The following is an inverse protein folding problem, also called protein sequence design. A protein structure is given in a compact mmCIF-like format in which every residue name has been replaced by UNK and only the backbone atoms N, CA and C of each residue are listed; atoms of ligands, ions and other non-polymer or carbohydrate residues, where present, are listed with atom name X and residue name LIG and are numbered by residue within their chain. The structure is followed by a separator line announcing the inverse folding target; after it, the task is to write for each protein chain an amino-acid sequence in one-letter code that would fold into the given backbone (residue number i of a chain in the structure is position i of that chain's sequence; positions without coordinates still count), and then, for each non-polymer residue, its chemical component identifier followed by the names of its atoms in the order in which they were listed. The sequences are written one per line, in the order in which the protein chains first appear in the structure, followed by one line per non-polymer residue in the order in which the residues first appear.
data_IF_136380152429
#
_entry.id   IF_136380152429
#
_cell.length_a   1.000
_cell.length_b   1.000
_cell.length_c   1.000
_cell.angle_alpha   90.00
_cell.angle_beta   90.00
_cell.angle_gamma   90.00
#
_symmetry.space_group_name_H-M   'P 1'
#
loop_
_entity.id
_entity.type
_entity.pdbx_description
1 polymer ?
#
# COMPACT_ATOMS: atom_id res chain seq x y z
N UNK A 1 -20.53 11.82 -6.84
CA UNK A 1 -19.45 11.72 -6.31
C UNK A 1 -18.04 10.84 -6.91
N UNK A 2 -17.27 11.59 -6.33
CA UNK A 2 -15.98 11.36 -7.39
C UNK A 2 -14.95 11.53 -5.87
N UNK A 3 -14.23 10.59 -5.53
CA UNK A 3 -13.58 9.82 -4.39
C UNK A 3 -13.77 8.26 -4.36
N UNK A 4 -12.79 7.70 -5.00
CA UNK A 4 -12.80 6.21 -5.20
C UNK A 4 -12.43 5.96 -3.75
N UNK A 5 -13.49 5.22 -3.29
CA UNK A 5 -13.79 4.18 -2.10
C UNK A 5 -12.94 3.31 -2.03
N UNK A 6 -11.89 2.82 -2.92
CA UNK A 6 -10.83 2.04 -2.67
C UNK A 6 -10.69 1.60 -1.68
N UNK A 7 -9.81 2.67 -0.96
CA UNK A 7 -9.57 2.32 0.55
C UNK A 7 -10.16 1.97 1.81
N UNK A 8 -11.22 2.31 1.56
CA UNK A 8 -12.78 1.82 2.12
C UNK A 8 -12.51 0.30 1.73
N UNK A 9 -12.67 -0.03 0.70
CA UNK A 9 -13.38 -1.38 0.01
C UNK A 9 -12.10 -2.02 0.48
N UNK A 10 -10.82 -1.65 0.38
CA UNK A 10 -9.68 -2.30 1.12
C UNK A 10 -9.24 -2.57 2.60
N UNK A 11 -10.35 -2.09 3.21
CA UNK A 11 -10.09 -1.88 4.75
C UNK A 11 -11.25 -3.46 5.51
N UNK A 12 -11.82 -4.07 4.03
CA UNK A 12 -12.60 -5.18 4.61
C UNK A 12 -11.08 -6.44 4.65
N UNK A 13 -10.29 -5.85 3.62
CA UNK A 13 -8.95 -6.93 3.65
C UNK A 13 -8.01 -7.16 4.57
N UNK A 14 -8.23 -6.10 5.17
CA UNK A 14 -7.17 -5.44 6.21
C UNK A 14 -7.45 -4.72 7.50
N UNK A 15 -8.31 -5.72 8.30
CA UNK A 15 -8.52 -5.35 9.54
C UNK A 15 -7.81 -5.06 10.47
N UNK A 16 -6.70 -5.05 10.63
CA UNK A 16 -5.41 -4.43 11.21
C UNK A 16 -5.38 -3.32 10.72
N UNK A 17 -6.02 -1.81 9.37
CA UNK A 17 -5.47 -1.80 9.34
C UNK A 17 -6.33 -0.12 9.51
N UNK A 18 -5.17 0.88 10.02
CA UNK A 18 -6.62 2.20 10.54
C UNK A 18 -6.32 2.91 9.46
N UNK A 19 -7.44 3.64 9.07
CA UNK A 19 -7.81 4.50 8.07
C UNK A 19 -7.56 6.09 8.69
N UNK A 20 -6.37 6.72 8.20
CA UNK A 20 -6.25 8.43 8.34
C UNK A 20 -6.95 9.41 8.18
N UNK A 21 -7.84 9.21 7.38
CA UNK A 21 -8.58 9.89 6.16
C UNK A 21 -8.41 10.05 4.96
N UNK A 22 -7.20 9.72 4.63
CA UNK A 22 -6.18 9.68 3.70
C UNK A 22 -5.78 8.55 2.96
N UNK A 23 -4.84 7.41 4.06
CA UNK A 23 -4.42 6.39 3.47
C UNK A 23 -4.63 5.38 4.37
N UNK A 24 -4.68 3.98 4.76
CA UNK A 24 -4.67 3.07 5.35
C UNK A 24 -3.30 2.85 5.85
N UNK A 25 -3.22 2.37 7.50
CA UNK A 25 -2.05 2.35 7.94
C UNK A 25 -1.58 1.28 8.80
N UNK A 26 -0.46 0.39 8.05
CA UNK A 26 -0.54 -0.69 9.54
C UNK A 26 1.04 -0.32 10.17
N UNK A 27 0.78 -0.40 11.45
CA UNK A 27 1.84 -0.13 11.97
C UNK A 27 2.08 -1.50 13.05
N UNK A 28 3.35 -2.28 13.48
CA UNK A 28 4.63 -3.26 13.90
C UNK A 28 5.10 -2.40 14.60
N UNK A 29 5.85 -3.81 15.45
CA UNK A 29 6.96 -2.87 16.33
C UNK A 29 8.18 -2.17 15.60
N UNK A 30 8.20 -3.39 14.88
CA UNK A 30 9.68 -2.61 13.73
C UNK A 30 9.14 -2.27 12.23
N UNK A 31 8.36 -2.16 11.70
CA UNK A 31 7.41 -1.68 10.39
C UNK A 31 6.39 -1.07 10.40
N UNK A 32 6.09 -0.11 9.72
CA UNK A 32 4.93 1.47 9.00
C UNK A 32 5.15 0.71 7.60
N UNK A 33 3.49 0.53 7.44
CA UNK A 33 2.98 0.55 5.94
C UNK A 33 1.96 1.43 5.94
N UNK A 34 2.23 1.99 4.64
CA UNK A 34 0.76 3.19 4.00
C UNK A 34 0.25 2.27 2.93
N UNK A 35 -0.62 2.45 2.57
CA UNK A 35 -1.20 2.80 1.56
C UNK A 35 -2.20 3.60 1.20
N UNK A 36 -1.81 4.18 0.10
CA UNK A 36 -2.60 5.91 -0.28
C UNK A 36 -2.78 5.69 -2.06
N UNK A 37 -4.16 5.68 -2.22
CA UNK A 37 -4.65 5.90 -3.53
C UNK A 37 -3.92 7.19 -4.56
N UNK A 38 -2.90 7.18 -5.23
CA UNK A 38 -2.72 8.39 -5.81
C UNK A 38 -3.18 8.57 -7.63
N UNK A 39 -3.99 9.82 -7.16
CA UNK A 39 -4.67 10.20 -8.81
C UNK A 39 -3.66 10.77 -9.47
N UNK A 40 -3.51 10.12 -10.53
CA UNK A 40 -3.09 10.10 -11.65
C UNK A 40 -3.42 11.94 -12.34
N UNK A 41 -2.50 12.66 -12.03
CA UNK A 41 -2.67 14.12 -12.60
C UNK A 41 -3.01 14.44 -14.25
N UNK A 42 -2.79 12.87 -15.15
CA UNK A 42 -3.16 12.83 -16.45
C UNK A 42 -4.65 13.19 -16.72
N UNK A 43 -4.79 14.36 -16.42
CA UNK A 43 -6.54 14.70 -17.40
C UNK A 43 -6.23 14.26 -18.78
N UNK A 44 -6.93 13.08 -19.43
CA UNK A 44 -7.05 13.12 -20.64
C UNK A 44 -6.39 12.00 -21.28
N UNK A 45 -6.74 10.76 -20.95
CA UNK A 45 -6.40 9.38 -21.49
C UNK A 45 -7.22 8.61 -20.91
N UNK A 46 -8.03 8.11 -22.13
CA UNK A 46 -9.27 6.85 -21.88
C UNK A 46 -8.82 6.00 -21.49
N UNK A 47 -8.19 5.74 -20.45
CA UNK A 47 -7.94 4.19 -19.58
C UNK A 47 -8.94 4.17 -19.04
N UNK A 48 -9.65 3.06 -18.55
CA UNK A 48 -10.87 3.00 -17.58
C UNK A 48 -10.08 2.93 -16.36
N UNK A 49 -10.86 3.79 -15.65
CA UNK A 49 -10.39 4.66 -14.48
C UNK A 49 -9.96 3.81 -13.27
N UNK A 50 -9.08 3.17 -13.34
CA UNK A 50 -8.34 2.01 -12.23
C UNK A 50 -7.57 2.71 -11.11
N UNK A 51 -8.38 3.20 -10.34
CA UNK A 51 -7.35 3.75 -9.09
C UNK A 51 -6.02 3.39 -8.89
N UNK A 52 -4.55 3.99 -8.80
CA UNK A 52 -3.69 3.37 -8.70
C UNK A 52 -3.63 3.63 -6.96
N UNK A 53 -2.86 2.54 -6.48
CA UNK A 53 -2.49 2.20 -4.98
C UNK A 53 -0.95 2.46 -4.93
N UNK A 54 -0.60 3.20 -4.38
CA UNK A 54 0.88 3.19 -3.71
C UNK A 54 1.09 1.99 -2.21
N UNK A 55 1.83 1.80 -2.19
CA UNK A 55 2.16 0.75 -0.82
C UNK A 55 3.62 1.51 -0.73
N UNK A 56 3.58 2.11 0.73
CA UNK A 56 5.24 2.81 1.50
C UNK A 56 5.26 1.70 2.29
N UNK A 57 6.04 0.85 2.75
CA UNK A 57 6.68 0.68 3.67
C UNK A 57 8.39 1.09 4.35
N UNK A 58 8.23 1.05 5.67
CA UNK A 58 8.66 2.05 6.32
C UNK A 58 9.14 1.30 6.90
N UNK A 59 10.55 1.02 7.79
CA UNK A 59 11.67 0.45 8.94
C UNK A 59 12.03 1.36 9.95
N UNK A 60 11.71 0.82 11.13
CA UNK A 60 12.19 1.24 12.52
C UNK A 60 13.93 1.50 12.61
N UNK A 61 14.07 2.78 12.70
CA UNK A 61 15.58 3.02 12.58
C UNK A 61 15.86 2.92 14.04
N UNK A 62 17.15 2.76 14.99
CA UNK A 62 17.91 2.32 15.98
C UNK A 62 17.25 3.83 16.73
N UNK A 63 16.96 4.98 16.64
CA UNK A 63 16.37 6.05 16.62
C UNK A 63 14.94 6.21 17.33
N UNK A 64 14.03 4.82 16.88
CA UNK A 64 12.73 5.02 17.07
C UNK A 64 11.75 5.26 15.83
N UNK A 65 12.62 6.17 14.73
CA UNK A 65 12.15 6.68 13.82
C UNK A 65 11.56 5.77 12.59
N UNK A 66 10.52 5.74 12.03
CA UNK A 66 10.47 5.08 10.99
C UNK A 66 10.77 5.64 9.61
N UNK A 67 12.09 5.18 9.04
CA UNK A 67 12.94 5.36 7.82
C UNK A 67 11.86 4.80 6.65
N UNK A 68 11.70 5.53 5.39
CA UNK A 68 11.27 5.18 4.09
C UNK A 68 12.03 4.19 3.63
N UNK A 69 11.53 2.48 3.04
CA UNK A 69 12.20 1.61 2.15
C UNK A 69 11.69 1.69 1.10
N UNK A 70 11.14 0.50 0.80
CA UNK A 70 10.25 0.24 -0.50
C UNK A 70 9.14 0.71 -0.88
N UNK A 71 8.75 0.99 -1.96
CA UNK A 71 7.52 1.60 -2.69
C UNK A 71 6.82 1.02 -3.87
N UNK A 72 5.94 0.77 -4.17
CA UNK A 72 5.21 0.42 -5.17
C UNK A 72 3.86 0.81 -5.67
N UNK A 73 3.73 1.06 -7.19
CA UNK A 73 2.66 1.73 -7.38
C UNK A 73 1.59 0.23 -7.97
N UNK A 74 0.49 0.14 -7.50
CA UNK A 74 -0.82 -1.16 -7.61
C UNK A 74 -1.69 -0.55 -8.66
N UNK A 75 -1.51 -0.80 -9.77
CA UNK A 75 -3.25 -0.48 -10.74
C UNK A 75 -3.89 -1.40 -11.34
N UNK A 76 -4.64 -2.79 -10.45
CA UNK A 76 -5.34 -3.91 -10.22
C UNK A 76 -7.06 -2.93 -10.50
N UNK A 77 -7.60 -3.40 -11.42
CA UNK A 77 -9.09 -3.22 -11.32
C UNK A 77 -9.76 -4.06 -10.55
N UNK A 78 -9.71 -5.54 -10.17
CA UNK A 78 -10.08 -5.90 -8.99
C UNK A 78 -9.71 -5.67 -7.45
N UNK A 79 -10.79 -5.70 -6.81
CA UNK A 79 -10.33 -5.12 -5.23
C UNK A 79 -9.88 -6.45 -4.84
N UNK A 80 -10.32 -8.08 -4.65
CA UNK A 80 -9.66 -8.84 -4.30
C UNK A 80 -8.45 -9.03 -4.73
N UNK A 81 -8.24 -8.88 -5.85
CA UNK A 81 -6.74 -9.27 -6.49
C UNK A 81 -5.65 -8.28 -6.14
N UNK A 82 -6.22 -7.02 -6.11
CA UNK A 82 -5.81 -5.80 -5.53
C UNK A 82 -5.34 -6.35 -4.15
N UNK A 83 -5.91 -6.58 -3.37
CA UNK A 83 -6.09 -6.63 -2.13
C UNK A 83 -4.73 -8.34 -2.10
N UNK A 84 -5.11 -8.92 -2.48
CA UNK A 84 -3.98 -10.64 -3.02
C UNK A 84 -2.68 -10.26 -2.87
N UNK A 85 -2.42 -9.19 -3.96
CA UNK A 85 -1.36 -8.86 -4.01
C UNK A 85 -0.54 -7.41 -3.40
N UNK A 86 -1.59 -6.93 -2.58
CA UNK A 86 -1.00 -5.95 -1.26
C UNK A 86 -0.60 -6.46 -0.59
N UNK A 87 -1.08 -7.58 -0.24
CA UNK A 87 -0.19 -8.40 1.02
C UNK A 87 0.29 -9.34 0.39
N UNK A 88 0.74 -9.99 -0.55
CA UNK A 88 1.89 -10.28 -0.60
C UNK A 88 3.11 -9.36 -0.97
N UNK A 89 2.57 -8.58 -1.12
CA UNK A 89 3.81 -7.24 -1.48
C UNK A 89 4.61 -7.04 -0.23
N UNK A 90 3.52 -6.99 1.00
CA UNK A 90 3.82 -6.59 2.37
C UNK A 90 4.02 -7.74 3.10
N UNK A 91 3.93 -9.04 3.07
CA UNK A 91 4.43 -9.91 3.41
C UNK A 91 5.87 -10.32 3.15
N UNK A 92 6.25 -10.32 1.88
CA UNK A 92 7.29 -10.45 1.24
C UNK A 92 8.98 -9.39 1.24
N UNK A 93 7.98 -7.94 1.52
CA UNK A 93 8.72 -6.68 1.87
C UNK A 93 9.32 -7.05 3.71
N UNK A 94 8.60 -7.24 4.30
CA UNK A 94 8.62 -7.49 5.94
C UNK A 94 9.26 -8.34 6.42
N UNK A 95 9.14 -10.10 5.32
CA UNK A 95 9.34 -11.53 5.42
C UNK A 95 11.22 -11.45 4.73
N UNK A 96 11.31 -10.54 4.57
CA UNK A 96 12.97 -10.48 3.89
C UNK A 96 14.17 -11.64 4.84
N UNK A 97 13.44 -13.07 4.29
CA UNK A 97 14.50 -14.20 4.12
C UNK A 97 15.18 -13.62 2.93
N UNK A 98 16.81 -13.70 3.16
CA UNK A 98 17.94 -13.10 2.28
C UNK A 98 18.09 -14.58 1.42
N UNK A 99 17.58 -14.39 0.09
CA UNK A 99 18.26 -15.10 -1.23
C UNK A 99 18.36 -13.36 -2.04
N UNK A 100 19.11 -13.18 -2.12
CA UNK A 100 20.69 -13.19 -1.93
C UNK A 100 21.77 -11.87 -1.64
N UNK A 101 22.03 -12.24 -1.23
CA UNK A 101 23.55 -11.82 -0.73
C UNK A 101 24.45 -12.98 -1.70
N UNK A 102 24.74 -13.14 -2.71
CA UNK A 102 25.62 -13.78 -3.58
C UNK A 102 26.00 -13.09 -4.46
#
# INVERSE_FOLDING_TARGET
MSQSDILKLLMDYFPTAVHTGHCLVFISEEWRVELKEHKNPSFGQNSKNIPVIRIKVFKKALNGEFVPGHYEDFQIASVGELALQIERYIQNALGQNMREKA
#
